data_IF_716710104007
#
_entry.id   IF_716710104007
#
_cell.length_a   1.000
_cell.length_b   1.000
_cell.length_c   1.000
_cell.angle_alpha   90.00
_cell.angle_beta   90.00
_cell.angle_gamma   90.00
#
_symmetry.space_group_name_H-M   'P 1'
#
loop_
_entity.id
_entity.type
_entity.pdbx_description
1 polymer ?
#
# COMPACT_ATOMS: atom_id res chain seq x y z
N UNK A 1 6.86 23.35 -16.25
CA UNK A 1 7.44 23.24 -15.31
C UNK A 1 8.83 22.26 -15.16
N UNK A 2 9.77 22.70 -14.79
CA UNK A 2 10.85 22.06 -15.28
C UNK A 2 11.24 21.35 -14.11
N UNK A 3 11.62 21.79 -13.17
CA UNK A 3 12.41 20.42 -12.63
C UNK A 3 11.37 19.73 -10.87
N UNK A 4 9.96 19.81 -10.93
CA UNK A 4 9.49 19.59 -9.65
C UNK A 4 9.35 18.02 -9.69
N UNK A 5 10.16 17.32 -8.53
CA UNK A 5 9.40 16.04 -8.25
C UNK A 5 8.60 16.19 -7.85
N UNK A 6 7.77 15.19 -8.64
CA UNK A 6 6.34 14.30 -8.16
C UNK A 6 6.20 13.11 -7.21
N UNK A 7 5.20 13.11 -5.83
CA UNK A 7 5.30 11.88 -5.54
C UNK A 7 3.93 11.73 -5.88
N UNK A 8 3.66 10.43 -5.73
CA UNK A 8 2.55 10.13 -6.36
C UNK A 8 2.31 8.22 -5.75
N UNK A 9 0.91 7.77 -6.25
CA UNK A 9 0.37 6.52 -5.85
C UNK A 9 -0.06 5.54 -6.84
N UNK A 10 -0.28 4.65 -6.77
CA UNK A 10 -0.34 3.78 -8.53
C UNK A 10 -1.54 3.82 -8.71
N UNK A 11 -2.10 4.23 -7.80
CA UNK A 11 -3.78 4.33 -8.28
C UNK A 11 -4.03 5.82 -8.90
N UNK A 12 -3.06 6.99 -8.84
CA UNK A 12 -2.91 8.34 -9.50
C UNK A 12 -2.43 8.15 -10.66
N UNK A 13 -1.54 7.03 -11.27
CA UNK A 13 -1.21 6.65 -12.33
C UNK A 13 -2.03 6.05 -13.16
N UNK A 14 -2.61 5.47 -12.99
CA UNK A 14 -3.90 4.42 -13.36
C UNK A 14 -4.95 5.48 -13.58
N UNK A 15 -5.23 6.50 -12.74
CA UNK A 15 -6.19 7.37 -13.01
C UNK A 15 -5.94 8.49 -14.10
N UNK A 16 -4.71 8.67 -14.28
CA UNK A 16 -4.22 9.82 -14.85
C UNK A 16 -3.20 9.59 -16.35
N UNK A 17 -3.79 8.09 -16.66
CA UNK A 17 -2.86 7.62 -17.86
C UNK A 17 -3.65 8.03 -18.51
N UNK A 18 -2.73 8.61 -19.54
CA UNK A 18 -3.13 9.30 -21.31
C UNK A 18 -3.93 10.92 -20.84
N UNK A 19 -3.57 10.95 -20.13
CA UNK A 19 -4.28 12.90 -19.78
C UNK A 19 -3.29 13.57 -20.25
N UNK A 20 -3.70 14.52 -20.77
CA UNK A 20 -2.12 15.98 -20.59
C UNK A 20 -1.62 16.42 -19.94
N UNK A 21 -2.82 16.52 -18.33
CA UNK A 21 -2.46 17.14 -16.76
C UNK A 21 -2.34 15.94 -15.98
N UNK A 22 -2.02 14.51 -16.49
CA UNK A 22 -1.30 13.51 -15.96
C UNK A 22 0.04 13.03 -15.78
N UNK A 23 0.41 12.65 -14.91
CA UNK A 23 1.67 12.22 -14.62
C UNK A 23 3.20 11.91 -15.48
N UNK A 24 2.98 12.26 -16.85
CA UNK A 24 3.49 11.59 -18.02
C UNK A 24 5.39 12.06 -17.80
N UNK A 25 5.07 12.92 -16.57
CA UNK A 25 6.86 13.12 -16.86
C UNK A 25 7.60 13.50 -15.01
N UNK A 26 8.08 13.46 -14.62
CA UNK A 26 9.39 13.56 -13.55
C UNK A 26 8.74 13.38 -11.83
N UNK A 27 7.47 11.66 -12.29
CA UNK A 27 7.65 11.54 -10.98
C UNK A 27 8.46 10.63 -10.49
N UNK A 28 9.55 11.29 -9.62
CA UNK A 28 10.60 10.77 -9.28
C UNK A 28 10.49 9.52 -7.90
N UNK A 29 9.06 9.85 -7.47
CA UNK A 29 9.19 8.41 -6.56
C UNK A 29 7.92 8.29 -6.12
N UNK A 30 6.91 7.29 -5.57
CA UNK A 30 5.89 7.04 -5.03
C UNK A 30 5.91 6.91 -3.65
N UNK A 31 4.71 7.40 -2.83
CA UNK A 31 4.73 7.26 -1.81
C UNK A 31 3.05 6.57 -1.27
N UNK A 32 3.54 5.66 -0.82
CA UNK A 32 2.19 4.85 -0.02
C UNK A 32 2.12 4.06 1.01
N UNK A 33 1.39 3.85 1.82
CA UNK A 33 1.12 2.71 2.91
C UNK A 33 1.04 1.28 2.25
N UNK A 34 0.57 1.00 1.27
CA UNK A 34 0.75 -0.08 0.77
C UNK A 34 1.76 -0.94 0.63
N UNK A 35 3.05 0.01 0.32
CA UNK A 35 4.12 -0.99 0.08
C UNK A 35 4.51 -2.16 1.31
N UNK A 36 3.73 -1.68 2.41
CA UNK A 36 3.65 -2.73 3.85
C UNK A 36 3.16 -4.05 2.90
N UNK A 37 2.64 -4.56 1.90
CA UNK A 37 2.37 -5.26 1.52
C UNK A 37 3.58 -6.14 0.77
N UNK A 38 4.42 -5.24 0.40
CA UNK A 38 5.83 -6.07 -0.60
C UNK A 38 6.86 -6.43 0.75
N UNK A 39 7.29 -7.82 -0.03
CA UNK A 39 8.20 -8.58 0.73
C UNK A 39 9.43 -8.50 -0.50
N UNK A 40 10.70 -9.37 -0.38
CA UNK A 40 12.03 -9.54 -0.93
C UNK A 40 11.48 -10.44 -2.20
N UNK A 41 10.34 -11.04 -1.89
CA UNK A 41 9.74 -12.12 -2.93
C UNK A 41 9.12 -11.79 -3.52
N UNK A 42 8.14 -10.93 -3.12
CA UNK A 42 6.87 -10.67 -3.67
C UNK A 42 6.93 -8.75 -3.46
N UNK A 43 7.58 -7.53 -4.96
CA UNK A 43 7.21 -6.35 -4.36
C UNK A 43 6.51 -6.13 -5.46
N UNK A 44 5.58 -5.90 -5.23
CA UNK A 44 4.35 -5.95 -7.02
C UNK A 44 4.71 -4.62 -6.86
N UNK A 45 4.50 -3.74 -5.47
CA UNK A 45 4.29 -2.06 -5.23
C UNK A 45 5.51 -1.53 -6.72
N UNK A 46 6.99 -1.69 -5.89
CA UNK A 46 7.99 -1.52 -6.54
C UNK A 46 7.97 -1.77 -8.22
N UNK A 47 7.52 -3.09 -8.21
CA UNK A 47 7.43 -3.73 -10.12
C UNK A 47 6.41 -2.55 -10.50
N UNK A 48 5.41 -2.18 -10.17
CA UNK A 48 4.47 -1.33 -10.77
C UNK A 48 5.18 -0.07 -10.87
N UNK A 49 5.43 0.93 -10.23
CA UNK A 49 6.45 2.08 -9.86
C UNK A 49 7.42 2.03 -10.80
N UNK A 50 8.07 1.06 -11.06
CA UNK A 50 9.03 1.14 -11.82
C UNK A 50 9.14 1.00 -13.34
N UNK A 51 8.02 0.12 -13.37
CA UNK A 51 7.16 0.22 -15.14
C UNK A 51 6.91 1.49 -15.07
N UNK A 52 5.87 1.93 -14.02
CA UNK A 52 5.18 3.41 -15.03
C UNK A 52 6.12 4.36 -15.23
N UNK A 53 6.94 4.83 -13.87
CA UNK A 53 7.93 5.45 -14.41
C UNK A 53 8.53 5.25 -15.43
N UNK A 54 8.75 4.45 -16.34
CA UNK A 54 8.83 4.36 -17.80
C UNK A 54 8.29 4.51 -19.00
N UNK A 55 6.80 4.67 -18.44
CA UNK A 55 5.59 5.12 -19.22
C UNK A 55 4.69 4.16 -19.31
N UNK A 56 4.93 2.30 -18.66
CA UNK A 56 4.54 1.49 -18.66
C UNK A 56 3.57 1.16 -17.41
N UNK A 57 2.59 1.49 -18.00
CA UNK A 57 1.10 1.38 -16.73
C UNK A 57 0.14 0.46 -16.99
N UNK A 58 0.55 -0.48 -16.07
CA UNK A 58 -0.01 -1.90 -16.04
C UNK A 58 -0.96 -2.05 -15.32
N UNK A 59 -1.65 -1.58 -15.77
CA UNK A 59 -3.66 -1.92 -15.08
C UNK A 59 -3.66 -3.52 -14.83
N UNK A 60 -3.44 -4.37 -15.80
CA UNK A 60 -3.86 -5.29 -15.40
C UNK A 60 -2.93 -5.59 -13.62
N UNK A 61 -1.88 -5.86 -13.93
CA UNK A 61 -0.79 -5.74 -12.62
C UNK A 61 -1.74 -4.95 -11.04
N UNK A 62 -1.70 -3.16 -11.94
CA UNK A 62 -2.71 -2.86 -10.52
C UNK A 62 -3.70 -3.19 -10.04
N UNK A 63 -5.11 -3.89 -11.06
CA UNK A 63 -5.71 -4.26 -10.38
C UNK A 63 -6.20 -5.93 -10.12
N UNK A 64 -5.19 -6.71 -10.22
CA UNK A 64 -5.15 -7.62 -9.65
C UNK A 64 -4.10 -7.49 -8.44
N UNK A 65 -3.26 -7.12 -7.99
CA UNK A 65 -2.28 -6.82 -7.13
C UNK A 65 -2.29 -5.76 -5.99
N UNK A 66 -2.50 -4.24 -6.60
CA UNK A 66 -2.24 -3.39 -5.67
C UNK A 66 -3.61 -2.77 -5.22
N UNK A 67 -5.13 -3.00 -6.19
CA UNK A 67 -6.27 -2.52 -6.20
C UNK A 67 -6.94 -3.38 -4.75
N UNK A 68 -6.52 -4.45 -4.69
CA UNK A 68 -7.20 -5.45 -3.58
C UNK A 68 -6.47 -5.19 -1.96
N UNK A 69 -5.07 -4.72 -1.92
CA UNK A 69 -4.27 -4.15 -1.35
C UNK A 69 -4.57 -2.77 -0.72
N UNK A 70 -5.00 -1.96 -1.27
CA UNK A 70 -5.31 -0.94 -1.39
C UNK A 70 -6.76 -1.13 -0.55
N UNK A 71 -7.62 -1.51 -0.73
CA UNK A 71 -8.98 -1.31 -0.64
C UNK A 71 -8.92 -2.14 0.83
N UNK A 72 -8.52 -2.95 1.01
CA UNK A 72 -8.14 -3.47 2.42
C UNK A 72 -7.26 -3.03 3.51
N UNK A 73 -6.31 -2.12 3.18
CA UNK A 73 -5.58 -0.55 3.55
C UNK A 73 -6.66 0.51 4.10
N UNK A 74 -7.64 0.84 2.88
CA UNK A 74 -8.36 1.81 3.13
C UNK A 74 -9.44 1.17 4.25
N UNK A 75 -10.35 0.37 4.08
CA UNK A 75 -11.09 -0.34 5.06
C UNK A 75 -10.68 -0.32 6.27
N UNK A 76 -9.30 -0.89 7.00
CA UNK A 76 -8.97 -0.84 7.97
C UNK A 76 -8.10 0.81 8.37
N UNK A 77 -7.75 1.28 7.62
CA UNK A 77 -7.76 2.92 8.00
C UNK A 77 -8.55 3.47 8.70
N UNK A 78 -9.63 3.71 7.69
CA UNK A 78 -10.71 4.42 8.10
C UNK A 78 -11.67 4.17 9.03
N UNK A 79 -11.62 2.58 9.30
CA UNK A 79 -12.24 2.38 10.33
C UNK A 79 -12.07 2.53 11.88
N UNK A 80 -10.53 2.47 11.62
CA UNK A 80 -9.58 2.31 12.98
C UNK A 80 -9.69 4.25 13.39
N UNK A 81 -9.50 5.23 12.26
CA UNK A 81 -9.53 6.66 12.33
C UNK A 81 -11.43 7.30 12.81
N UNK A 82 -12.67 6.41 12.33
CA UNK A 82 -13.49 6.73 12.91
C UNK A 82 -14.08 6.28 14.41
N UNK A 83 -13.12 5.10 14.53
CA UNK A 83 -13.32 4.75 15.98
C UNK A 83 -12.26 5.37 17.50
N UNK A 84 -11.34 6.08 16.67
CA UNK A 84 -10.33 6.89 17.48
C UNK A 84 -10.88 8.47 17.48
N UNK A 85 -11.46 8.56 16.53
CA UNK A 85 -12.28 10.35 16.62
C UNK A 85 -11.29 10.96 15.59
N UNK A 86 -10.83 10.18 14.56
CA UNK A 86 -9.78 11.38 13.55
C UNK A 86 -8.75 11.39 13.80
N UNK A 87 -8.02 10.56 14.72
CA UNK A 87 -6.59 10.08 15.20
C UNK A 87 -6.09 9.31 14.32
N UNK A 88 -4.55 9.36 13.83
CA UNK A 88 -3.96 8.49 13.15
C UNK A 88 -4.09 6.82 13.52
N UNK A 89 -4.60 6.07 12.80
CA UNK A 89 -4.35 4.73 12.92
C UNK A 89 -2.59 3.66 13.66
N UNK A 90 -1.93 4.56 14.03
CA UNK A 90 -0.74 4.42 14.62
C UNK A 90 -0.60 2.68 14.65
N UNK A 91 -1.37 2.52 15.84
CA UNK A 91 -1.57 0.73 16.42
C UNK A 91 -1.66 -0.53 15.21
N UNK A 92 -2.66 0.04 14.04
CA UNK A 92 -2.69 -1.07 13.30
C UNK A 92 -1.58 -0.60 12.10
N UNK A 93 -1.62 0.18 11.92
CA UNK A 93 -0.43 0.41 11.14
C UNK A 93 1.28 -0.23 11.40
N UNK A 94 1.24 -0.02 13.40
CA UNK A 94 2.01 -1.22 13.68
C UNK A 94 2.31 -2.47 13.76
N UNK A 95 0.98 -2.76 14.06
CA UNK A 95 0.42 -4.60 14.06
C UNK A 95 0.54 -4.51 12.66
N UNK A 96 0.30 -4.29 11.82
CA UNK A 96 0.21 -4.66 10.06
C UNK A 96 1.89 -4.91 9.90
N UNK A 97 2.48 -3.95 10.01
CA UNK A 97 3.87 -4.17 9.72
C UNK A 97 4.66 -5.08 10.44
N UNK A 98 4.21 -5.27 11.51
CA UNK A 98 4.75 -6.62 12.22
C UNK A 98 4.14 -8.20 11.68
N UNK A 99 2.66 -8.70 11.37
CA UNK A 99 2.35 -9.25 10.57
C UNK A 99 2.97 -9.32 8.90
N UNK A 100 3.40 -8.66 8.65
CA UNK A 100 4.45 -8.21 7.46
C UNK A 100 6.30 -8.78 7.61
N UNK A 101 6.43 -8.79 8.78
CA UNK A 101 7.64 -9.55 9.52
C UNK A 101 8.74 -7.92 10.16
N UNK A 102 7.57 -6.69 9.59
CA UNK A 102 8.78 -5.60 10.04
C UNK A 102 8.70 -5.74 12.19
N UNK A 103 9.87 -5.01 12.00
CA UNK A 103 9.42 -4.40 13.81
C UNK A 103 8.39 -3.49 13.93
N UNK A 104 7.35 -4.04 14.82
CA UNK A 104 6.56 -3.17 15.28
C UNK A 104 6.62 -2.35 16.67
N UNK A 105 5.79 -3.16 17.59
CA UNK A 105 6.12 -3.25 18.97
C UNK A 105 4.63 -2.23 19.41
N UNK A 106 4.83 -1.82 20.56
CA UNK A 106 3.75 -1.20 21.23
C UNK A 106 3.73 0.18 20.79
N UNK A 107 2.16 0.72 21.20
CA UNK A 107 2.25 2.29 21.30
C UNK A 107 2.50 2.92 22.39
N UNK A 108 2.35 4.12 22.12
CA UNK A 108 2.74 5.23 23.87
C UNK A 108 1.46 5.82 23.86
N UNK A 109 1.22 6.28 25.36
CA UNK A 109 -0.09 6.96 25.65
C UNK A 109 0.42 8.02 25.30
N UNK A 110 -0.72 9.24 24.58
CA UNK A 110 -1.93 8.93 24.84
C UNK A 110 -2.43 7.53 23.99
N UNK A 111 -2.54 6.74 22.71
CA UNK A 111 -2.58 6.34 21.66
C UNK A 111 -2.78 4.99 22.46
N UNK A 112 -4.10 4.60 22.05
CA UNK A 112 -4.71 3.07 22.58
C UNK A 112 -3.95 2.05 21.35
N UNK A 113 -3.51 0.54 21.72
CA UNK A 113 -3.35 -0.26 21.18
C UNK A 113 -4.75 -1.41 20.15
N UNK A 114 -4.41 -1.92 19.53
CA UNK A 114 -5.19 -2.61 19.05
C UNK A 114 -6.05 -3.76 20.17
N UNK A 115 -7.15 -4.05 20.17
CA UNK A 115 -7.77 -5.22 21.10
C UNK A 115 -7.71 -6.53 20.35
N UNK A 116 -7.52 -7.63 21.02
CA UNK A 116 -6.78 -8.69 20.28
C UNK A 116 -8.01 -9.67 19.61
N UNK A 117 -9.31 -8.98 19.74
CA UNK A 117 -9.75 -9.03 18.23
C UNK A 117 -9.38 -8.43 16.92
N UNK A 118 -9.62 -7.23 17.35
CA UNK A 118 -8.83 -6.51 16.07
C UNK A 118 -7.65 -7.01 15.10
N UNK A 119 -7.06 -7.62 16.34
CA UNK A 119 -5.55 -8.37 15.96
C UNK A 119 -5.74 -9.66 15.07
N UNK A 120 -6.55 -10.42 16.03
CA UNK A 120 -6.96 -11.37 15.31
C UNK A 120 -7.72 -11.72 13.36
N UNK A 121 -8.61 -10.43 13.51
CA UNK A 121 -9.41 -9.94 12.35
C UNK A 121 -8.64 -9.25 11.48
N UNK A 122 -7.35 -8.59 11.71
CA UNK A 122 -6.80 -7.84 11.14
C UNK A 122 -5.73 -9.17 10.00
N UNK A 123 -5.16 -10.10 11.16
CA UNK A 123 -3.96 -11.09 10.37
C UNK A 123 -5.02 -11.95 9.85
N UNK A 124 -6.63 -12.53 9.59
CA UNK A 124 -7.23 -13.14 9.91
C UNK A 124 -7.23 -12.63 7.55
N UNK A 125 -7.38 -11.11 7.41
CA UNK A 125 -7.95 -10.47 6.78
C UNK A 125 -7.33 -10.01 5.31
N UNK A 126 -5.68 -10.19 6.34
CA UNK A 126 -3.88 -10.46 5.55
C UNK A 126 -4.13 -11.57 4.73
N UNK A 127 -4.31 -12.64 5.59
CA UNK A 127 -4.17 -13.72 5.35
C UNK A 127 -4.66 -14.27 3.76
N UNK A 128 -6.21 -14.10 4.19
CA UNK A 128 -6.85 -14.20 3.23
C UNK A 128 -6.61 -13.42 1.54
N UNK A 129 -6.03 -11.97 1.79
CA UNK A 129 -5.84 -11.49 1.13
C UNK A 129 -4.72 -11.72 0.09
N UNK A 130 -3.21 -12.26 1.18
CA UNK A 130 -2.25 -12.89 0.41
C UNK A 130 -2.52 -14.35 -0.71
N UNK A 131 -3.76 -15.00 -0.33
CA UNK A 131 -4.05 -16.39 -0.73
C UNK A 131 -4.79 -16.01 -2.05
N UNK A 132 -5.30 -14.68 -2.28
CA UNK A 132 -5.96 -14.25 -3.61
C UNK A 132 -5.08 -13.52 -4.26
N UNK A 133 -3.79 -12.52 -3.89
CA UNK A 133 -3.23 -12.30 -4.60
C UNK A 133 -2.09 -13.14 -5.52
N UNK A 134 -2.12 -13.27 -6.75
CA UNK A 134 -0.90 -13.94 -7.64
C UNK A 134 0.39 -13.50 -7.31
N UNK A 135 1.41 -14.94 -7.00
CA UNK A 135 2.45 -14.31 -7.01
C UNK A 135 3.17 -13.96 -8.08
N UNK A 136 3.44 -12.12 -8.05
CA UNK A 136 4.63 -11.86 -9.14
C UNK A 136 5.52 -12.91 -9.72
N UNK A 137 5.69 -13.36 -10.49
CA UNK A 137 6.97 -14.37 -11.31
C UNK A 137 8.17 -13.09 -11.83
N UNK A 138 8.93 -12.72 -10.68
CA UNK A 138 9.72 -11.87 -10.79
C UNK A 138 10.78 -11.75 -12.29
N UNK A 139 11.23 -10.88 -13.00
CA UNK A 139 11.18 -11.19 -13.95
C UNK A 139 13.63 -11.18 -13.47
N UNK A 140 14.21 -12.08 -13.17
CA UNK A 140 15.41 -12.46 -12.71
C UNK A 140 15.95 -11.73 -14.07
N UNK A 141 16.45 -10.89 -13.82
CA UNK A 141 17.44 -9.89 -14.62
C UNK A 141 19.06 -10.21 -13.51
#
# INVERSE_FOLDING_TARGET
IGDTAIISAPDEWVLFKGREDGFQQQVMFANTSDWRFDTPDANHYVQFIDRATRGDIDDDLYNKHLRPIKELSDKWWQGQMQKSKGSLPVSMVKYWGELMGMAGGSVRPPLAGLSQSEKDELARDLRVLRDQIPAVVGDTR
#
